data_IF_927655434236
#
_entry.id   IF_927655434236
#
_cell.length_a   1.000
_cell.length_b   1.000
_cell.length_c   1.000
_cell.angle_alpha   90.00
_cell.angle_beta   90.00
_cell.angle_gamma   90.00
#
_symmetry.space_group_name_H-M   'P 1'
#
loop_
_entity.id
_entity.type
_entity.pdbx_description
1 polymer ?
#
# COMPACT_ATOMS: atom_id res chain seq x y z
N UNK A 1 -43.32 -8.42 5.09
CA UNK A 1 -42.61 -7.21 4.62
C UNK A 1 -41.00 -7.76 3.95
N UNK A 2 -41.56 -8.09 2.10
CA UNK A 2 -40.86 -8.31 1.66
C UNK A 2 -39.25 -7.34 1.29
N UNK A 3 -38.41 -7.54 1.80
CA UNK A 3 -36.95 -6.65 1.63
C UNK A 3 -36.81 -6.27 0.09
N UNK A 4 -36.91 -5.12 -0.29
CA UNK A 4 -36.68 -5.08 -1.70
C UNK A 4 -35.07 -5.03 -2.18
N UNK A 5 -34.92 -5.90 -3.21
CA UNK A 5 -33.27 -5.87 -3.49
C UNK A 5 -32.52 -4.51 -3.92
N UNK A 6 -31.87 -4.46 -3.05
CA UNK A 6 -31.37 -3.19 -3.68
C UNK A 6 -30.41 -3.27 -5.18
N UNK A 7 -30.98 -2.74 -5.76
CA UNK A 7 -30.09 -2.39 -7.41
C UNK A 7 -28.47 -1.99 -6.90
N UNK A 8 -27.65 -2.62 -7.59
CA UNK A 8 -26.49 -2.63 -7.39
C UNK A 8 -26.08 -1.48 -8.26
N UNK A 9 -25.03 -0.54 -6.92
CA UNK A 9 -24.84 0.57 -7.05
C UNK A 9 -23.82 0.53 -7.93
N UNK A 10 -23.09 0.92 -9.47
CA UNK A 10 -22.20 1.31 -10.00
C UNK A 10 -21.10 1.28 -9.29
N UNK A 11 -19.26 0.60 -9.50
CA UNK A 11 -18.58 1.15 -8.62
C UNK A 11 -18.01 2.01 -9.09
N UNK A 12 -18.41 3.00 -10.46
CA UNK A 12 -18.09 4.76 -10.36
C UNK A 12 -18.71 5.84 -10.05
N UNK A 13 -19.95 5.51 -9.32
CA UNK A 13 -20.86 6.11 -8.21
C UNK A 13 -20.06 6.49 -6.90
N UNK A 14 -18.91 5.33 -6.69
CA UNK A 14 -17.66 5.79 -5.62
C UNK A 14 -18.62 6.03 -4.08
N UNK A 15 -17.92 6.32 -3.08
CA UNK A 15 -18.90 6.38 -1.69
C UNK A 15 -19.51 7.58 -1.02
N UNK A 16 -20.51 7.71 -0.87
CA UNK A 16 -21.46 8.47 -0.22
C UNK A 16 -20.88 9.62 0.69
N UNK A 17 -19.46 9.68 0.82
CA UNK A 17 -18.32 10.24 1.86
C UNK A 17 -17.45 9.61 1.73
N UNK A 18 -16.38 10.45 1.82
CA UNK A 18 -14.96 10.41 2.10
C UNK A 18 -14.49 9.18 2.52
N UNK A 19 -13.89 8.33 2.38
CA UNK A 19 -13.63 6.74 3.14
C UNK A 19 -12.84 7.04 4.66
N UNK A 20 -11.87 8.09 4.58
CA UNK A 20 -11.26 8.64 5.98
C UNK A 20 -12.63 9.09 7.02
N UNK A 21 -13.49 9.00 7.10
CA UNK A 21 -14.65 9.34 7.80
C UNK A 21 -15.03 7.97 8.28
N UNK A 22 -15.12 6.95 7.64
CA UNK A 22 -15.41 6.01 7.86
C UNK A 22 -14.49 4.65 8.10
N UNK A 23 -13.47 4.79 8.10
CA UNK A 23 -12.23 3.71 8.15
C UNK A 23 -10.77 4.64 8.48
N UNK A 24 -9.83 3.90 9.90
CA UNK A 24 -8.97 4.57 10.31
C UNK A 24 -8.02 4.46 9.37
N UNK A 25 -7.94 3.80 8.90
CA UNK A 25 -6.72 3.24 7.87
C UNK A 25 -6.99 2.77 6.64
N UNK A 26 -5.93 3.41 5.69
CA UNK A 26 -5.80 3.16 4.38
C UNK A 26 -4.84 1.80 3.97
N UNK A 27 -4.69 0.79 3.17
CA UNK A 27 -3.65 0.02 2.85
C UNK A 27 -3.61 0.47 1.26
N UNK A 28 -2.80 1.37 0.76
CA UNK A 28 -2.78 1.77 -0.70
C UNK A 28 -2.14 0.95 -1.53
N UNK A 29 -2.42 0.30 -2.40
CA UNK A 29 -1.78 -0.06 -3.93
C UNK A 29 -0.81 0.77 -4.13
N UNK A 30 0.49 0.46 -5.00
CA UNK A 30 1.23 2.05 -5.58
C UNK A 30 1.50 1.91 -7.25
N UNK A 31 1.51 0.58 -7.52
CA UNK A 31 1.66 0.69 -9.56
C UNK A 31 0.08 0.74 -9.93
N UNK A 32 0.08 2.04 -10.36
CA UNK A 32 -1.41 2.30 -10.88
C UNK A 32 -2.53 2.91 -10.40
N UNK A 33 -2.03 3.06 -8.94
CA UNK A 33 -2.95 3.47 -7.67
C UNK A 33 -2.42 5.00 -7.29
N UNK A 34 -0.71 5.03 -6.59
CA UNK A 34 -0.64 6.34 -6.14
C UNK A 34 0.31 6.71 -7.14
N UNK A 35 1.27 5.82 -7.97
CA UNK A 35 2.02 6.50 -9.35
C UNK A 35 1.42 5.39 -10.66
N UNK A 36 1.85 6.19 -11.83
CA UNK A 36 2.01 5.58 -12.97
C UNK A 36 3.42 5.89 -13.79
N UNK A 37 4.27 4.89 -13.55
CA UNK A 37 6.08 5.04 -13.88
C UNK A 37 6.24 5.85 -13.25
N UNK A 38 6.76 7.21 -13.96
CA UNK A 38 7.81 8.00 -12.97
C UNK A 38 6.94 8.99 -12.75
N UNK A 39 5.56 8.84 -12.42
CA UNK A 39 5.06 10.58 -12.21
C UNK A 39 3.96 9.59 -10.97
N UNK A 40 3.61 11.16 -10.03
CA UNK A 40 1.88 10.51 -8.76
C UNK A 40 1.21 10.40 -9.99
N UNK A 41 0.07 9.44 -9.80
CA UNK A 41 -1.27 9.63 -10.33
C UNK A 41 -2.41 11.42 -9.96
N UNK A 42 -2.52 12.21 -10.94
CA UNK A 42 -3.27 13.53 -10.52
C UNK A 42 -4.13 13.18 -9.54
N UNK A 43 -4.01 14.20 -8.52
CA UNK A 43 -4.68 14.70 -7.19
C UNK A 43 -4.39 13.38 -6.09
N UNK A 44 -3.74 12.38 -6.04
CA UNK A 44 -3.89 11.50 -5.37
C UNK A 44 -2.75 12.00 -4.28
N UNK A 45 -1.30 12.55 -4.48
CA UNK A 45 -0.99 13.36 -3.16
C UNK A 45 -1.43 13.59 -2.44
N UNK A 46 -2.60 15.02 -2.97
CA UNK A 46 -3.51 16.19 -2.19
C UNK A 46 -4.74 15.38 -1.66
N UNK A 47 -4.98 14.33 -2.49
CA UNK A 47 -6.00 13.45 -1.61
C UNK A 47 -5.80 12.69 -0.63
N UNK A 48 -4.55 12.09 -0.16
CA UNK A 48 -3.68 11.10 1.02
C UNK A 48 -3.34 12.43 1.37
N UNK A 49 -3.18 13.31 1.66
CA UNK A 49 -2.81 14.74 2.60
C UNK A 49 -4.03 14.83 3.20
N UNK A 50 -5.05 14.77 2.57
CA UNK A 50 -6.58 15.24 2.97
C UNK A 50 -7.07 14.29 4.00
N UNK A 51 -6.79 13.25 3.60
CA UNK A 51 -7.19 11.60 4.16
C UNK A 51 -6.01 11.81 5.84
N UNK A 52 -5.13 11.83 5.45
CA UNK A 52 -3.82 11.79 6.75
C UNK A 52 -4.82 13.49 7.71
N UNK A 53 -4.59 13.93 7.29
CA UNK A 53 -5.41 15.44 8.02
C UNK A 53 -6.78 14.87 8.47
N UNK A 54 -7.61 14.36 8.04
CA UNK A 54 -8.62 13.95 8.92
C UNK A 54 -8.37 12.64 10.46
N UNK A 55 -7.28 11.98 10.42
CA UNK A 55 -6.86 11.33 11.00
C UNK A 55 -6.59 9.75 10.47
N UNK A 56 -6.70 9.52 9.27
CA UNK A 56 -6.53 8.50 8.56
C UNK A 56 -5.56 7.82 8.10
N UNK A 57 -4.95 7.20 8.99
CA UNK A 57 -3.37 6.04 8.92
C UNK A 57 -2.96 5.84 7.47
N UNK A 58 -1.87 5.76 6.55
CA UNK A 58 -1.70 5.13 5.37
C UNK A 58 -0.63 4.46 5.55
N UNK A 59 -0.96 2.94 5.34
CA UNK A 59 -0.39 1.94 4.42
C UNK A 59 0.24 1.88 2.89
N UNK A 60 1.28 1.95 2.76
CA UNK A 60 1.44 1.93 1.18
C UNK A 60 2.00 0.05 0.90
N UNK A 61 1.52 -0.39 0.41
CA UNK A 61 1.50 -1.96 0.16
C UNK A 61 1.79 -2.15 -1.32
N UNK A 62 2.72 -3.11 -1.48
CA UNK A 62 3.25 -3.35 -2.80
C UNK A 62 3.79 -4.80 -3.05
N UNK A 63 3.65 -5.53 -4.35
CA UNK A 63 3.93 -6.93 -4.97
C UNK A 63 5.11 -6.84 -5.17
N UNK A 64 6.00 -5.65 -5.39
CA UNK A 64 7.34 -5.47 -5.89
C UNK A 64 8.02 -5.54 -4.85
N UNK A 65 8.88 -6.61 -5.02
CA UNK A 65 9.88 -6.98 -4.15
C UNK A 65 11.52 -6.55 -3.95
N UNK A 66 11.80 -5.72 -5.48
CA UNK A 66 12.94 -5.23 -5.85
C UNK A 66 13.75 -3.98 -4.65
N UNK A 67 12.34 -3.54 -4.67
CA UNK A 67 13.46 -2.46 -3.58
C UNK A 67 12.85 -2.47 -2.06
N UNK A 68 13.70 -1.54 -1.73
CA UNK A 68 13.61 -1.77 -0.09
C UNK A 68 12.72 -0.61 0.51
N UNK A 69 12.03 -0.88 1.90
CA UNK A 69 10.97 -0.20 2.31
C UNK A 69 11.37 1.68 2.11
N UNK A 70 12.57 1.80 2.10
CA UNK A 70 12.99 2.74 2.73
C UNK A 70 13.46 3.51 1.21
N UNK A 71 13.91 2.70 0.06
CA UNK A 71 13.88 3.31 -1.67
C UNK A 71 12.15 3.60 -2.41
N UNK A 72 11.56 2.98 -1.70
CA UNK A 72 9.82 2.87 -1.99
C UNK A 72 9.40 4.26 -1.01
N UNK A 73 9.42 4.50 -0.06
CA UNK A 73 9.80 5.83 0.84
C UNK A 73 10.27 6.92 0.74
N UNK A 74 11.05 6.24 0.02
CA UNK A 74 11.83 8.17 -0.61
C UNK A 74 11.57 8.01 -2.28
N UNK A 75 10.52 7.59 -2.51
CA UNK A 75 10.08 7.41 -4.18
C UNK A 75 8.46 8.35 -3.83
N UNK A 76 8.00 7.69 -3.08
CA UNK A 76 6.67 8.13 -2.42
C UNK A 76 6.61 10.10 -2.26
N UNK A 77 7.68 10.42 -1.45
CA UNK A 77 8.15 11.16 -1.01
C UNK A 77 8.86 12.09 -2.30
N UNK A 78 9.47 11.66 -2.95
CA UNK A 78 9.83 12.74 -4.45
C UNK A 78 8.46 13.00 -4.79
N UNK A 79 7.50 12.21 -5.23
CA UNK A 79 6.23 12.29 -6.05
C UNK A 79 5.09 13.40 -5.04
N UNK A 80 5.36 13.67 -3.69
CA UNK A 80 4.83 14.18 -3.01
C UNK A 80 3.68 13.94 -2.07
N UNK A 81 3.92 12.53 -2.13
CA UNK A 81 3.66 11.61 -1.33
C UNK A 81 4.11 11.30 0.40
N UNK A 82 3.93 11.93 1.62
CA UNK A 82 4.69 11.70 2.54
C UNK A 82 4.98 10.29 3.04
N UNK A 83 5.92 9.54 3.19
CA UNK A 83 5.71 8.11 3.54
C UNK A 83 6.91 8.13 4.12
N UNK A 84 7.04 7.36 5.40
CA UNK A 84 7.84 6.72 5.76
C UNK A 84 8.43 5.28 5.95
N UNK A 85 9.75 4.79 5.84
CA UNK A 85 9.93 3.36 5.75
C UNK A 85 9.01 2.14 6.34
N UNK A 86 8.23 2.52 7.69
CA UNK A 86 7.87 1.90 8.30
C UNK A 86 6.33 1.62 8.12
N UNK A 87 5.93 2.62 6.70
CA UNK A 87 4.82 2.91 6.16
C UNK A 87 4.55 1.94 5.14
N UNK A 88 5.82 1.40 4.71
CA UNK A 88 5.41 0.55 3.73
C UNK A 88 6.13 -0.81 3.82
N UNK A 89 5.04 -2.25 3.26
CA UNK A 89 5.30 -3.20 3.25
C UNK A 89 4.90 -3.43 1.48
N UNK A 90 6.02 -4.10 2.07
CA UNK A 90 6.49 -4.66 0.26
C UNK A 90 6.41 -6.53 0.51
N UNK A 91 6.19 -7.04 -0.50
CA UNK A 91 6.14 -8.68 -0.73
C UNK A 91 7.03 -9.15 -0.57
N UNK A 92 8.10 -8.71 -0.22
CA UNK A 92 9.35 -9.86 0.44
C UNK A 92 9.27 -9.74 1.83
N UNK A 93 8.99 -8.97 2.28
CA UNK A 93 8.82 -8.97 4.13
C UNK A 93 8.09 -9.81 4.15
N UNK A 94 6.59 -9.86 3.53
CA UNK A 94 5.81 -10.71 3.45
C UNK A 94 5.97 -12.15 3.47
N UNK A 95 6.80 -12.86 2.23
CA UNK A 95 7.49 -13.65 1.65
C UNK A 95 8.54 -14.18 2.84
N UNK A 96 9.46 -13.37 3.76
CA UNK A 96 9.97 -13.27 4.51
C UNK A 96 9.53 -14.21 6.15
N UNK A 97 8.07 -13.55 6.42
CA UNK A 97 7.39 -14.41 7.33
C UNK A 97 6.75 -15.61 6.98
N UNK A 98 6.62 -15.47 5.69
CA UNK A 98 6.60 -16.75 5.56
C UNK A 98 7.50 -18.24 5.11
N UNK A 99 8.77 -17.54 5.01
CA UNK A 99 9.99 -18.30 4.91
C UNK A 99 10.23 -18.68 6.62
N UNK A 100 10.23 -18.06 7.49
CA UNK A 100 10.69 -17.80 8.84
C UNK A 100 9.96 -19.33 9.28
N UNK A 101 8.69 -19.55 9.08
CA UNK A 101 7.86 -20.16 9.58
C UNK A 101 8.10 -21.76 9.29
N UNK A 102 8.31 -21.65 7.47
CA UNK A 102 8.72 -22.84 7.04
C UNK A 102 9.82 -23.74 7.18
N UNK A 103 10.78 -23.13 7.54
CA UNK A 103 12.18 -23.62 7.96
C UNK A 103 12.89 -23.04 9.02
N UNK A 104 12.18 -22.23 9.87
CA UNK A 104 12.41 -22.36 10.97
C UNK A 104 13.55 -21.69 11.65
N UNK A 105 14.12 -21.08 12.61
CA UNK A 105 15.21 -20.36 13.09
C UNK A 105 16.84 -20.96 12.47
N UNK A 106 17.38 -20.33 12.23
CA UNK A 106 18.49 -20.88 11.02
C UNK A 106 18.37 -21.59 10.19
N UNK A 107 17.20 -21.98 9.45
CA UNK A 107 17.21 -22.36 8.43
C UNK A 107 17.57 -21.39 7.18
N UNK A 108 18.77 -21.77 5.97
CA UNK A 108 18.94 -21.77 5.24
C UNK A 108 17.83 -21.33 3.96
N UNK A 109 18.70 -20.22 3.43
CA UNK A 109 17.71 -19.53 2.15
C UNK A 109 18.34 -18.51 1.43
N UNK A 110 18.33 -19.19 0.26
CA UNK A 110 18.82 -18.67 -1.48
C UNK A 110 17.68 -17.14 -1.42
N UNK A 111 18.64 -15.91 -1.01
CA UNK A 111 17.23 -14.79 -1.84
C UNK A 111 18.05 -15.11 -3.32
N UNK A 112 16.67 -14.73 -4.28
CA UNK A 112 17.08 -14.44 -5.50
C UNK A 112 15.70 -13.41 -5.85
N UNK A 113 16.18 -12.04 -5.77
CA UNK A 113 15.89 -10.87 -6.39
C UNK A 113 16.65 -9.49 -6.44
N UNK A 114 16.17 -8.73 -6.02
CA UNK A 114 17.18 -6.85 -5.88
C UNK A 114 17.15 -6.67 -4.47
N UNK A 115 17.74 -5.43 -4.30
CA UNK A 115 18.06 -5.00 -3.03
C UNK A 115 17.11 -5.26 -1.82
N UNK A 116 15.49 -5.00 -2.30
CA UNK A 116 14.47 -5.52 -1.16
C UNK A 116 14.33 -7.20 -0.70
N UNK A 117 15.01 -7.82 -1.38
CA UNK A 117 15.13 -9.50 -0.94
C UNK A 117 16.47 -9.94 -0.37
N UNK A 118 16.36 -9.83 0.69
CA UNK A 118 18.17 -10.06 1.13
C UNK A 118 17.98 -11.41 2.12
N UNK A 119 18.92 -12.33 2.00
CA UNK A 119 18.95 -12.97 2.66
C UNK A 119 19.43 -13.05 4.45
#
# INVERSE_FOLDING_TARGET
MTGAAREPVPLSAGAPEPPARTYDVALLDLDGVVYVGPAAVPGVPEALDRAAAQGMRLGFVTNNAARTPEQVAAHLTELGVAAEPDDVITSSQAAASVVADLVGPGGRVLAVGGPGVAA
#
